data_IF_537730012132
#
_entry.id   IF_537730012132
#
_cell.length_a   1.000
_cell.length_b   1.000
_cell.length_c   1.000
_cell.angle_alpha   90.00
_cell.angle_beta   90.00
_cell.angle_gamma   90.00
#
_symmetry.space_group_name_H-M   'P 1'
#
loop_
_entity.id
_entity.type
_entity.pdbx_description
1 polymer ?
#
# COMPACT_ATOMS: atom_id res chain seq x y z
N UNK A 1 -2.38 -30.12 22.21
CA UNK A 1 -1.64 -29.66 21.95
C UNK A 1 -0.37 -29.86 21.20
N UNK A 2 0.41 -30.54 22.65
CA UNK A 2 1.59 -31.39 22.19
C UNK A 2 1.99 -31.74 20.66
N UNK A 3 0.99 -32.18 20.24
CA UNK A 3 1.60 -32.84 18.56
C UNK A 3 0.77 -31.94 17.47
N UNK A 4 -0.30 -31.15 17.53
CA UNK A 4 -1.21 -30.17 16.60
C UNK A 4 -0.42 -28.95 16.22
N UNK A 5 0.08 -28.15 16.76
CA UNK A 5 1.60 -26.62 16.59
C UNK A 5 2.54 -27.20 15.81
N UNK A 6 3.19 -28.19 16.51
CA UNK A 6 4.52 -29.06 15.57
C UNK A 6 4.29 -29.31 14.54
N UNK A 7 3.12 -29.84 13.91
CA UNK A 7 2.50 -30.85 12.92
C UNK A 7 1.95 -29.60 11.65
N UNK A 8 1.67 -28.67 12.44
CA UNK A 8 1.23 -27.42 11.24
C UNK A 8 1.89 -26.19 11.19
N UNK A 9 2.70 -25.87 12.12
CA UNK A 9 3.41 -24.77 11.39
C UNK A 9 4.51 -25.18 11.69
N UNK A 10 5.78 -24.18 11.54
CA UNK A 10 7.13 -23.92 11.38
C UNK A 10 7.33 -25.26 10.41
N UNK A 11 9.41 -24.80 10.57
CA UNK A 11 9.57 -25.81 8.94
C UNK A 11 9.99 -27.11 9.18
N UNK A 12 9.66 -27.93 10.44
CA UNK A 12 9.71 -28.86 11.22
C UNK A 12 8.32 -29.86 10.32
N UNK A 13 7.36 -28.78 10.36
CA UNK A 13 6.06 -29.57 9.87
C UNK A 13 5.72 -29.80 8.23
N UNK A 14 6.55 -29.05 7.27
CA UNK A 14 6.96 -29.51 6.30
C UNK A 14 8.14 -29.70 5.26
N UNK A 15 8.26 -30.45 4.13
CA UNK A 15 9.42 -30.42 3.83
C UNK A 15 9.39 -29.41 2.68
N UNK A 16 10.82 -29.38 2.81
CA UNK A 16 10.90 -28.37 1.00
C UNK A 16 10.70 -28.31 0.16
N UNK A 17 10.72 -29.78 -0.88
CA UNK A 17 9.90 -30.25 -1.56
C UNK A 17 8.53 -29.76 -2.03
N UNK A 18 7.90 -30.84 -0.22
CA UNK A 18 6.63 -30.36 -0.55
C UNK A 18 5.86 -28.89 -0.27
N UNK A 19 6.30 -28.15 0.15
CA UNK A 19 6.23 -26.41 0.28
C UNK A 19 6.23 -25.55 -0.88
N UNK A 20 7.22 -26.12 -2.14
CA UNK A 20 7.71 -25.64 -3.44
C UNK A 20 6.52 -26.39 -3.84
N UNK A 21 6.26 -27.42 -4.01
CA UNK A 21 4.82 -28.59 -4.98
C UNK A 21 3.28 -27.88 -4.63
N UNK A 22 3.46 -27.61 -3.09
CA UNK A 22 2.05 -27.22 -2.49
C UNK A 22 1.85 -25.90 -2.03
N UNK A 23 2.88 -24.63 -2.11
CA UNK A 23 2.45 -23.56 -1.50
C UNK A 23 2.77 -22.64 -2.61
N UNK A 24 4.01 -22.61 -3.24
CA UNK A 24 4.55 -22.17 -4.22
C UNK A 24 4.05 -22.07 -5.53
N UNK A 25 2.90 -20.61 -5.86
CA UNK A 25 2.16 -20.24 -6.78
C UNK A 25 2.55 -20.78 -8.36
N UNK A 26 2.85 -20.98 -9.12
CA UNK A 26 2.93 -20.94 -10.89
C UNK A 26 2.69 -19.31 -11.02
N UNK A 27 2.46 -18.63 -10.66
CA UNK A 27 2.05 -16.87 -10.79
C UNK A 27 3.81 -16.41 -9.96
N UNK A 28 3.41 -16.83 -8.76
CA UNK A 28 4.74 -16.33 -7.82
C UNK A 28 6.08 -17.02 -8.51
N UNK A 29 6.18 -17.86 -8.78
CA UNK A 29 7.03 -18.51 -9.29
C UNK A 29 7.86 -17.80 -10.85
N UNK A 30 7.06 -17.81 -11.76
CA UNK A 30 6.89 -17.01 -13.08
C UNK A 30 7.40 -15.54 -12.54
N UNK A 31 6.65 -14.97 -11.72
CA UNK A 31 7.28 -13.36 -11.39
C UNK A 31 8.40 -13.15 -10.82
N UNK A 32 9.09 -14.17 -9.98
CA UNK A 32 10.12 -13.89 -9.60
C UNK A 32 11.35 -15.07 -9.71
N UNK A 33 10.89 -16.57 -9.91
CA UNK A 33 12.20 -16.97 -10.46
C UNK A 33 12.97 -16.82 -11.58
N UNK A 34 14.07 -16.56 -11.93
CA UNK A 34 13.99 -17.00 -13.16
C UNK A 34 14.82 -17.97 -14.27
N UNK A 35 14.17 -19.51 -13.75
CA UNK A 35 14.10 -20.43 -14.52
C UNK A 35 12.74 -20.80 -13.78
N UNK A 36 11.70 -20.61 -14.14
CA UNK A 36 10.07 -21.44 -13.66
C UNK A 36 9.77 -22.87 -13.73
N UNK A 37 11.03 -23.02 -14.97
CA UNK A 37 10.63 -24.51 -15.06
C UNK A 37 11.38 -25.68 -13.75
N UNK A 38 12.24 -25.01 -13.29
CA UNK A 38 12.80 -25.16 -12.23
C UNK A 38 11.94 -25.06 -10.30
N UNK A 39 11.00 -24.73 -10.21
CA UNK A 39 10.31 -24.27 -8.90
C UNK A 39 11.69 -24.29 -7.35
N UNK A 40 11.43 -23.37 -7.16
CA UNK A 40 11.92 -22.85 -5.92
C UNK A 40 11.79 -21.82 -4.87
N UNK A 41 11.75 -21.93 -3.55
CA UNK A 41 11.47 -22.10 -2.36
C UNK A 41 11.36 -19.99 -2.76
N UNK A 42 9.85 -20.04 -2.61
CA UNK A 42 9.44 -18.06 -2.69
C UNK A 42 8.73 -18.12 -0.91
N UNK A 43 9.09 -16.88 -0.33
CA UNK A 43 8.60 -16.40 0.51
C UNK A 43 8.62 -15.20 1.30
N UNK A 44 7.33 -15.15 1.83
CA UNK A 44 6.50 -13.45 1.87
C UNK A 44 7.07 -13.33 3.59
N UNK A 45 8.23 -12.16 3.69
CA UNK A 45 8.41 -11.71 5.43
C UNK A 45 7.62 -10.54 5.85
N UNK A 46 6.78 -10.41 6.82
CA UNK A 46 6.00 -9.11 7.69
C UNK A 46 5.78 -9.17 8.87
N UNK A 47 5.92 -8.07 9.21
CA UNK A 47 5.60 -7.79 10.53
C UNK A 47 4.39 -7.12 10.89
N UNK A 48 3.72 -7.54 12.11
CA UNK A 48 2.11 -7.37 12.35
C UNK A 48 2.51 -6.92 13.75
N UNK A 49 1.24 -6.54 14.50
CA UNK A 49 1.48 -6.19 15.71
C UNK A 49 0.37 -6.37 16.24
N UNK A 50 0.22 -6.48 17.92
CA UNK A 50 -0.82 -6.61 19.17
C UNK A 50 -0.69 -5.70 19.75
N UNK A 51 -1.74 -4.57 20.33
CA UNK A 51 -1.63 -3.88 21.37
C UNK A 51 -1.99 -4.35 22.59
N UNK A 52 -0.81 -3.59 23.33
CA UNK A 52 -0.96 -4.08 24.51
C UNK A 52 -1.36 -2.84 25.53
N UNK A 53 -1.74 -3.22 26.93
CA UNK A 53 -1.63 -2.32 28.23
C UNK A 53 -0.70 -1.91 28.48
N UNK A 54 -0.28 -0.62 28.94
CA UNK A 54 0.75 0.21 29.66
C UNK A 54 0.93 -0.76 30.62
N UNK A 55 2.14 -1.59 30.70
CA UNK A 55 3.10 -1.88 31.94
C UNK A 55 3.45 -0.91 33.34
N UNK A 56 3.16 -1.37 34.44
CA UNK A 56 3.86 -0.54 35.36
C UNK A 56 5.37 -0.96 35.52
N UNK A 57 5.58 -2.11 35.10
CA UNK A 57 7.16 -2.12 35.00
C UNK A 57 7.88 -1.38 33.90
N UNK A 58 8.77 -0.58 34.37
CA UNK A 58 9.46 1.02 33.58
C UNK A 58 10.46 0.14 32.38
N UNK A 59 10.76 -1.01 32.33
CA UNK A 59 11.48 -1.63 31.20
C UNK A 59 10.58 -1.44 30.39
N UNK A 60 9.33 -2.74 30.93
CA UNK A 60 8.93 -3.16 29.61
C UNK A 60 7.29 -1.93 28.94
N UNK A 61 7.46 -1.20 30.34
CA UNK A 61 6.84 0.50 29.26
C UNK A 61 7.51 0.80 28.14
N UNK A 62 8.65 1.23 28.57
CA UNK A 62 9.86 1.61 27.13
C UNK A 62 10.04 0.91 26.13
N UNK A 63 10.25 -0.78 26.52
CA UNK A 63 10.19 -1.65 25.25
C UNK A 63 9.10 -1.96 24.50
N UNK A 64 8.07 -1.41 24.88
CA UNK A 64 6.63 -1.89 24.27
C UNK A 64 6.06 -0.89 23.17
N UNK A 65 6.76 0.24 23.69
CA UNK A 65 6.03 1.67 23.08
C UNK A 65 6.98 1.67 21.69
N UNK A 66 6.11 1.57 20.78
CA UNK A 66 5.77 2.09 19.27
C UNK A 66 5.93 3.92 18.86
N UNK A 67 7.01 4.51 18.82
CA UNK A 67 7.22 5.68 18.21
C UNK A 67 5.77 5.76 16.78
N UNK A 68 6.28 5.06 15.93
CA UNK A 68 5.73 4.95 14.46
C UNK A 68 4.28 4.56 15.09
N UNK A 69 3.75 3.83 16.22
CA UNK A 69 2.29 4.11 16.12
C UNK A 69 1.73 4.73 17.25
N UNK A 70 2.84 5.05 18.12
CA UNK A 70 2.20 6.03 19.46
C UNK A 70 1.62 5.63 20.50
N UNK A 71 2.12 3.92 20.72
CA UNK A 71 1.21 3.14 21.49
C UNK A 71 2.05 1.91 21.94
N UNK A 72 2.12 1.71 23.07
CA UNK A 72 1.89 0.27 23.43
C UNK A 72 1.78 -1.19 22.39
N UNK A 73 2.72 -1.60 22.08
CA UNK A 73 2.40 -2.85 21.52
C UNK A 73 3.88 -4.32 21.28
N UNK A 74 3.66 -5.31 21.23
CA UNK A 74 4.95 -5.99 20.17
C UNK A 74 4.74 -6.59 19.26
N UNK A 75 5.38 -7.05 18.52
CA UNK A 75 5.41 -7.34 17.37
C UNK A 75 5.80 -8.98 16.57
N UNK A 76 5.00 -9.87 16.50
CA UNK A 76 4.97 -11.12 15.98
C UNK A 76 5.51 -10.61 14.62
N UNK A 77 6.31 -11.61 13.96
CA UNK A 77 7.00 -11.83 12.14
C UNK A 77 6.18 -13.09 11.49
N UNK A 78 5.50 -12.77 10.53
CA UNK A 78 5.14 -13.43 9.85
C UNK A 78 5.47 -13.89 8.70
N UNK A 79 6.24 -15.51 8.22
CA UNK A 79 6.57 -16.05 7.04
C UNK A 79 5.76 -16.66 6.10
N UNK A 80 5.21 -16.72 5.19
CA UNK A 80 4.08 -16.80 4.20
C UNK A 80 4.16 -17.23 3.11
N UNK A 81 3.68 -18.52 2.53
CA UNK A 81 3.66 -18.51 1.22
C UNK A 81 3.33 -17.97 0.20
N UNK A 82 3.52 -17.99 -1.10
CA UNK A 82 2.69 -17.27 -2.02
C UNK A 82 1.05 -17.54 -2.23
N UNK A 83 0.58 -18.42 -2.06
CA UNK A 83 -0.26 -18.99 -1.65
C UNK A 83 -1.09 -18.82 -0.15
N UNK A 84 -0.12 -17.95 0.50
CA UNK A 84 -1.20 -17.65 2.36
C UNK A 84 -0.38 -18.75 3.06
N UNK A 85 0.05 -20.12 3.00
CA UNK A 85 0.24 -21.02 3.96
C UNK A 85 1.42 -20.45 4.89
N UNK A 86 1.03 -20.28 6.15
CA UNK A 86 2.19 -19.83 7.30
C UNK A 86 3.17 -20.49 7.57
N UNK A 87 4.38 -20.61 7.01
CA UNK A 87 5.63 -21.65 7.00
C UNK A 87 6.11 -21.20 8.66
N UNK A 88 6.25 -19.87 8.94
CA UNK A 88 6.32 -19.80 10.59
C UNK A 88 5.99 -18.58 11.12
N UNK A 89 6.08 -18.74 12.28
CA UNK A 89 5.48 -16.88 13.09
C UNK A 89 6.80 -16.67 14.23
N UNK A 90 7.39 -16.02 13.95
CA UNK A 90 8.88 -15.48 14.89
C UNK A 90 7.83 -14.66 15.71
N UNK A 91 9.14 -14.65 17.15
CA UNK A 91 8.81 -13.42 18.11
C UNK A 91 8.07 -13.98 18.74
N UNK A 92 6.97 -13.33 19.51
CA UNK A 92 6.98 -11.46 19.48
C UNK A 92 8.67 -11.15 19.69
N UNK A 93 8.47 -9.15 19.44
CA UNK A 93 9.70 -8.74 20.12
C UNK A 93 8.66 -7.67 20.38
N UNK A 94 9.89 -7.02 21.47
CA UNK A 94 9.25 -5.66 21.87
C UNK A 94 8.98 -4.86 20.99
N UNK A 95 9.09 -3.55 20.89
CA UNK A 95 8.44 -2.47 20.01
C UNK A 95 9.74 -0.96 19.26
N UNK A 96 10.60 -1.40 20.53
CA UNK A 96 11.50 -0.38 20.88
C UNK A 96 12.41 -0.23 19.51
N UNK A 97 13.16 0.77 19.20
CA UNK A 97 13.56 1.36 18.22
C UNK A 97 14.67 0.07 17.76
N UNK A 98 15.64 -0.66 18.71
CA UNK A 98 16.15 -1.89 18.56
C UNK A 98 16.09 -3.07 17.49
N UNK A 99 14.37 -3.26 17.83
CA UNK A 99 13.82 -4.23 16.95
C UNK A 99 12.61 -3.54 16.48
N UNK A 100 13.45 -3.20 15.10
CA UNK A 100 13.20 -2.78 14.10
C UNK A 100 13.02 -4.46 12.87
N UNK A 101 12.65 -3.93 11.87
CA UNK A 101 11.68 -5.27 11.07
C UNK A 101 13.30 -5.78 10.32
N UNK A 102 14.08 -5.23 9.97
CA UNK A 102 15.40 -5.64 9.76
C UNK A 102 16.17 -5.86 11.22
N UNK A 103 16.44 -5.26 11.79
CA UNK A 103 17.17 -5.91 12.86
C UNK A 103 16.38 -7.43 13.38
N UNK A 104 15.10 -7.38 13.72
CA UNK A 104 14.53 -8.58 14.09
C UNK A 104 15.17 -9.82 12.92
N UNK A 105 14.62 -9.42 11.81
CA UNK A 105 14.73 -10.71 10.76
C UNK A 105 16.41 -11.20 11.04
N UNK A 106 16.97 -9.88 10.88
CA UNK A 106 18.99 -10.24 11.31
C UNK A 106 19.24 -11.23 12.46
N UNK A 107 18.70 -10.87 13.77
CA UNK A 107 18.90 -12.03 14.85
C UNK A 107 17.90 -13.08 14.41
N UNK A 108 17.00 -13.28 14.20
CA UNK A 108 16.60 -14.40 13.47
C UNK A 108 17.18 -15.35 12.45
N UNK A 109 17.92 -14.71 11.38
CA UNK A 109 18.50 -15.78 10.74
C UNK A 109 20.08 -15.84 10.85
N UNK A 110 20.58 -15.08 12.03
CA UNK A 110 22.25 -15.07 12.24
C UNK A 110 22.11 -16.20 13.23
N UNK A 111 20.76 -16.50 14.45
CA UNK A 111 20.79 -17.42 15.70
C UNK A 111 20.01 -19.03 15.00
N UNK A 112 19.93 -18.99 13.26
CA UNK A 112 19.04 -20.12 12.70
C UNK A 112 17.94 -20.32 13.71
N UNK A 113 17.10 -19.22 14.35
CA UNK A 113 15.44 -19.46 14.93
C UNK A 113 14.95 -19.79 13.68
N UNK A 114 14.38 -21.36 14.44
CA UNK A 114 13.19 -22.38 13.41
C UNK A 114 14.48 -23.08 12.50
N UNK A 115 15.57 -23.27 12.11
CA UNK A 115 16.65 -23.58 11.10
C UNK A 115 16.05 -23.16 9.45
N UNK A 116 15.64 -22.08 9.69
CA UNK A 116 14.83 -20.76 8.69
C UNK A 116 15.75 -20.71 7.53
N UNK A 117 17.13 -20.62 7.95
CA UNK A 117 18.63 -20.76 7.15
C UNK A 117 18.70 -21.86 5.74
N UNK A 118 18.52 -22.90 6.92
CA UNK A 118 18.59 -23.99 6.19
C UNK A 118 17.64 -24.52 5.17
N UNK A 119 15.83 -24.11 5.90
CA UNK A 119 14.69 -24.18 5.30
C UNK A 119 14.99 -23.59 3.79
N UNK A 120 15.08 -22.27 3.98
CA UNK A 120 15.20 -21.47 2.15
C UNK A 120 16.34 -22.03 1.45
N UNK A 121 17.06 -22.20 1.86
CA UNK A 121 18.69 -22.50 0.98
C UNK A 121 19.18 -21.71 0.47
N UNK A 122 20.56 -22.16 -0.16
CA UNK A 122 20.85 -21.33 -1.35
C UNK A 122 19.56 -21.04 -2.42
N UNK A 123 19.48 -19.62 -2.73
CA UNK A 123 19.06 -19.72 -3.73
C UNK A 123 17.40 -19.24 -3.73
N UNK A 124 16.81 -19.69 -2.68
CA UNK A 124 15.65 -19.13 -2.19
C UNK A 124 15.17 -17.64 -2.30
N UNK A 125 13.89 -17.40 -2.62
CA UNK A 125 13.97 -16.10 -2.80
C UNK A 125 12.76 -15.66 -2.13
N UNK A 126 13.07 -14.47 -0.84
CA UNK A 126 13.00 -13.70 0.23
C UNK A 126 11.90 -11.98 -0.79
N UNK A 127 10.27 -11.79 -0.32
CA UNK A 127 9.68 -11.18 -0.33
C UNK A 127 9.46 -9.95 0.37
N UNK A 128 10.23 -8.51 0.63
CA UNK A 128 10.05 -8.05 2.18
C UNK A 128 9.69 -6.61 1.70
N UNK A 129 9.48 -6.07 2.79
CA UNK A 129 8.94 -4.39 2.95
C UNK A 129 10.38 -4.25 3.33
N UNK A 130 9.45 -2.13 2.99
CA UNK A 130 11.10 -1.78 3.04
C UNK A 130 12.06 -1.12 3.82
N UNK A 131 10.73 -1.84 5.18
CA UNK A 131 11.33 -1.77 6.53
C UNK A 131 12.35 -2.76 7.06
N UNK A 132 12.80 -3.77 6.08
CA UNK A 132 13.63 -4.37 6.25
C UNK A 132 15.26 -4.51 5.20
N UNK A 133 15.15 -3.18 4.32
CA UNK A 133 16.09 -3.25 3.67
C UNK A 133 17.46 -2.83 4.59
N UNK A 134 17.90 -2.85 5.47
CA UNK A 134 19.12 -2.69 6.47
C UNK A 134 19.37 -4.11 6.23
N UNK A 135 18.72 -5.34 6.01
CA UNK A 135 18.96 -7.13 6.80
C UNK A 135 19.49 -7.31 5.06
N UNK A 136 19.39 -6.94 4.02
CA UNK A 136 19.32 -7.22 2.85
C UNK A 136 20.82 -7.84 2.28
N UNK A 137 22.15 -6.87 2.84
CA UNK A 137 23.12 -7.57 2.45
C UNK A 137 23.62 -8.86 3.19
N UNK A 138 23.00 -9.19 4.33
CA UNK A 138 22.71 -10.46 5.51
C UNK A 138 22.03 -11.46 4.51
N UNK A 139 20.83 -11.31 3.49
CA UNK A 139 20.49 -12.20 2.71
C UNK A 139 21.35 -12.51 1.48
N UNK A 140 22.05 -11.80 1.01
CA UNK A 140 23.27 -11.74 -0.02
C UNK A 140 23.97 -12.41 0.08
N UNK A 141 24.65 -12.54 1.63
CA UNK A 141 25.77 -13.09 2.43
C UNK A 141 25.71 -14.78 2.69
N UNK A 142 24.24 -14.84 2.42
CA UNK A 142 23.18 -16.01 2.49
C UNK A 142 22.79 -16.64 1.42
N UNK A 143 23.25 -16.23 0.18
CA UNK A 143 23.22 -16.66 -0.95
C UNK A 143 21.56 -16.81 -1.22
N UNK A 144 20.27 -15.72 -0.59
CA UNK A 144 19.49 -15.99 -0.56
C UNK A 144 18.66 -14.58 -1.16
N UNK A 145 18.07 -14.94 -2.14
CA UNK A 145 17.66 -13.86 -3.64
C UNK A 145 16.48 -12.88 -2.55
N UNK A 146 16.59 -11.67 -2.86
CA UNK A 146 15.51 -11.09 -2.70
C UNK A 146 14.56 -9.86 -2.83
N UNK A 147 13.13 -9.48 -3.18
CA UNK A 147 12.43 -8.33 -3.72
C UNK A 147 11.96 -7.36 -2.64
N UNK A 148 11.75 -6.20 -2.72
CA UNK A 148 11.94 -5.32 -1.40
C UNK A 148 11.00 -3.58 -2.73
N UNK A 149 10.24 -3.29 -2.57
CA UNK A 149 9.95 -2.29 -2.99
C UNK A 149 10.66 -0.98 -2.92
N UNK A 150 11.15 -0.53 -4.04
CA UNK A 150 12.43 0.47 -4.33
C UNK A 150 12.24 1.70 -3.47
N UNK A 151 13.78 2.22 -2.95
CA UNK A 151 13.65 3.88 -2.02
C UNK A 151 14.15 4.72 -3.37
N UNK A 152 13.62 5.99 -3.26
CA UNK A 152 14.65 6.99 -3.65
C UNK A 152 15.84 7.22 -3.42
N UNK A 153 16.76 7.47 -3.88
CA UNK A 153 18.09 7.86 -3.58
C UNK A 153 18.24 9.75 -3.13
N UNK A 154 18.87 9.81 -2.88
CA UNK A 154 19.28 11.31 -2.14
C UNK A 154 19.63 11.86 -3.53
N UNK A 155 18.40 13.00 -3.41
CA UNK A 155 18.14 13.83 -4.66
C UNK A 155 17.04 13.50 -5.96
N UNK A 156 16.59 12.09 -5.92
CA UNK A 156 16.22 11.43 -7.11
C UNK A 156 14.60 12.25 -6.44
N UNK A 157 13.76 12.84 -7.07
CA UNK A 157 12.63 13.36 -7.09
C UNK A 157 11.54 11.71 -7.81
N UNK A 158 11.90 10.91 -8.55
CA UNK A 158 11.15 9.94 -9.55
C UNK A 158 12.16 8.53 -9.82
N UNK A 159 11.16 7.70 -10.14
CA UNK A 159 11.86 6.38 -10.18
C UNK A 159 12.08 6.34 -11.61
N UNK A 160 13.11 5.71 -12.15
CA UNK A 160 13.45 5.35 -13.35
C UNK A 160 12.06 3.74 -13.85
N UNK A 161 11.38 4.17 -15.37
CA UNK A 161 10.38 3.18 -15.60
C UNK A 161 10.44 1.77 -15.21
N UNK A 162 11.56 1.14 -15.89
CA UNK A 162 11.67 -0.17 -14.76
C UNK A 162 11.61 -0.40 -13.69
N UNK A 163 13.07 0.53 -12.70
CA UNK A 163 12.59 0.45 -10.98
C UNK A 163 11.21 1.04 -10.24
N UNK A 164 10.58 1.59 -11.42
CA UNK A 164 8.84 1.75 -10.89
C UNK A 164 8.31 0.46 -10.91
N UNK A 165 8.42 -0.06 -12.03
CA UNK A 165 7.53 -1.30 -12.50
C UNK A 165 8.30 -2.87 -11.66
N UNK A 166 9.20 -2.90 -11.46
CA UNK A 166 9.79 -4.14 -10.69
C UNK A 166 9.18 -3.81 -9.22
N UNK A 167 9.05 -2.39 -8.68
CA UNK A 167 8.67 -2.08 -7.13
C UNK A 167 6.66 -2.57 -7.20
N UNK A 168 6.22 -1.98 -8.54
CA UNK A 168 4.70 -2.21 -8.68
C UNK A 168 4.96 -4.17 -8.28
N UNK A 169 5.42 -4.95 -9.20
CA UNK A 169 5.36 -6.66 -9.53
C UNK A 169 5.75 -6.48 -7.41
N UNK A 170 6.51 -6.26 -6.96
CA UNK A 170 6.27 -6.85 -5.33
C UNK A 170 5.32 -6.35 -4.73
N UNK A 171 4.79 -5.05 -4.74
CA UNK A 171 3.59 -4.70 -3.89
C UNK A 171 2.52 -5.31 -4.61
N UNK A 172 2.30 -6.32 -5.73
CA UNK A 172 1.31 -6.56 -6.86
C UNK A 172 0.52 -7.44 -5.91
N UNK A 173 1.95 -8.99 -5.29
CA UNK A 173 2.15 -9.70 -4.67
C UNK A 173 2.23 -9.93 -3.37
N UNK A 174 2.61 -8.65 -2.76
CA UNK A 174 2.73 -8.58 -0.90
C UNK A 174 1.60 -8.51 -0.35
N UNK A 175 0.46 -7.82 -1.33
CA UNK A 175 -0.95 -8.57 -0.49
C UNK A 175 -1.14 -9.50 0.00
N UNK A 176 -0.99 -10.62 -0.37
CA UNK A 176 -1.02 -12.07 0.18
C UNK A 176 -0.75 -12.21 1.95
N UNK A 177 0.38 -11.60 2.21
CA UNK A 177 1.02 -11.45 3.56
C UNK A 177 0.47 -10.41 4.95
N UNK A 178 -0.13 -9.21 3.64
CA UNK A 178 -0.81 -8.09 4.22
C UNK A 178 -2.10 -8.67 4.79
N UNK A 179 -2.79 -9.88 3.98
CA UNK A 179 -4.07 -10.34 3.97
C UNK A 179 -3.79 -11.43 5.05
N UNK A 180 -3.05 -12.05 5.08
CA UNK A 180 -2.55 -13.44 6.05
C UNK A 180 -2.47 -12.38 7.51
N UNK A 181 -2.12 -11.67 7.59
CA UNK A 181 -1.82 -10.42 9.17
C UNK A 181 -3.24 -9.91 9.29
N UNK A 182 -4.07 -9.95 8.43
CA UNK A 182 -5.31 -9.11 8.81
C UNK A 182 -5.83 -10.23 8.91
N UNK A 183 -6.09 -11.49 8.40
CA UNK A 183 -7.11 -12.68 8.65
C UNK A 183 -6.69 -13.59 10.21
N UNK A 184 -5.39 -13.01 10.73
CA UNK A 184 -5.38 -13.50 12.53
C UNK A 184 -6.14 -12.82 13.25
N UNK A 185 -6.02 -11.08 12.71
CA UNK A 185 -6.70 -10.20 13.81
C UNK A 185 -8.04 -10.25 13.33
N UNK A 186 -8.82 -10.50 12.38
CA UNK A 186 -10.41 -11.06 11.88
C UNK A 186 -10.89 -12.18 12.30
N UNK A 187 -10.29 -13.48 12.17
CA UNK A 187 -10.73 -14.35 12.54
C UNK A 187 -10.58 -14.67 14.13
N UNK A 188 -9.44 -14.63 14.47
CA UNK A 188 -9.40 -14.27 15.79
C UNK A 188 -9.42 -12.87 16.57
N UNK A 189 -10.46 -12.42 16.97
CA UNK A 189 -10.84 -10.64 17.42
C UNK A 189 -9.55 -10.73 18.80
N UNK A 190 -9.38 -11.47 19.63
CA UNK A 190 -8.06 -11.16 20.53
C UNK A 190 -6.77 -10.48 19.84
N UNK A 191 -6.72 -10.33 18.85
CA UNK A 191 -5.12 -9.48 18.30
C UNK A 191 -5.65 -8.30 17.93
N UNK A 192 -7.13 -8.08 17.84
CA UNK A 192 -7.54 -6.72 17.20
C UNK A 192 -7.71 -5.97 17.99
N UNK A 193 -7.82 -6.54 19.83
CA UNK A 193 -8.14 -5.59 20.77
C UNK A 193 -6.76 -5.39 21.55
N UNK A 194 -7.24 -4.29 22.68
CA UNK A 194 -6.14 -4.05 23.44
C UNK A 194 -5.86 -5.19 24.61
N UNK A 195 -4.85 -5.86 24.49
CA UNK A 195 -4.35 -7.14 25.24
C UNK A 195 -4.07 -7.16 26.76
N UNK A 196 -4.47 -7.39 27.78
CA UNK A 196 -3.57 -7.23 28.95
C UNK A 196 -2.35 -8.03 29.02
N UNK A 197 -1.10 -7.01 29.72
CA UNK A 197 -0.12 -7.40 30.31
C UNK A 197 0.40 -8.79 30.47
N UNK A 198 -0.67 -9.33 31.51
CA UNK A 198 -0.62 -10.94 31.97
C UNK A 198 -1.40 -12.09 30.62
N UNK A 199 -1.87 -11.47 29.74
CA UNK A 199 -2.18 -12.11 28.20
C UNK A 199 -0.76 -12.16 27.61
N UNK A 200 -0.32 -11.04 27.55
CA UNK A 200 0.73 -11.43 26.44
C UNK A 200 2.32 -11.37 26.72
N UNK A 201 2.22 -12.15 27.98
CA UNK A 201 3.44 -13.13 27.96
C UNK A 201 3.55 -14.28 27.34
N UNK A 202 2.07 -15.20 26.73
CA UNK A 202 1.87 -16.10 26.27
C UNK A 202 1.41 -16.04 24.59
N UNK A 203 1.99 -14.24 24.19
CA UNK A 203 1.60 -14.03 23.02
C UNK A 203 2.27 -14.92 22.04
N UNK A 204 3.27 -15.27 22.01
CA UNK A 204 4.33 -16.58 21.41
C UNK A 204 3.29 -17.72 20.83
N UNK A 205 2.85 -18.79 21.87
CA UNK A 205 1.99 -19.70 21.81
C UNK A 205 0.32 -19.20 21.28
N UNK A 206 -0.28 -18.06 21.38
CA UNK A 206 -0.93 -17.90 20.87
C UNK A 206 -1.19 -17.76 19.35
N UNK A 207 -0.09 -17.03 18.86
CA UNK A 207 0.55 -16.54 17.47
C UNK A 207 0.43 -18.23 16.97
N UNK A 208 1.17 -18.97 17.57
CA UNK A 208 1.91 -20.51 16.94
C UNK A 208 0.02 -21.21 16.40
N UNK A 209 -0.33 -21.61 17.46
CA UNK A 209 -1.22 -21.56 18.09
C UNK A 209 -2.76 -21.12 16.53
N UNK A 210 -2.97 -20.36 16.51
CA UNK A 210 -3.75 -19.81 15.52
C UNK A 210 -3.01 -19.45 14.08
N UNK A 211 -1.71 -19.52 13.78
CA UNK A 211 -1.09 -20.02 12.16
C UNK A 211 -1.65 -21.34 12.50
N UNK A 212 -1.04 -22.81 13.03
CA UNK A 212 -1.83 -23.83 12.70
C UNK A 212 -2.70 -24.44 12.86
N UNK A 213 -4.02 -23.18 13.59
CA UNK A 213 -5.63 -23.69 13.09
C UNK A 213 -5.74 -22.80 11.60
N UNK A 214 -5.06 -22.02 11.04
CA UNK A 214 -5.03 -21.31 10.00
C UNK A 214 -4.58 -22.45 9.10
N UNK A 215 -3.75 -22.94 8.71
CA UNK A 215 -2.91 -23.96 8.09
C UNK A 215 -4.10 -25.20 8.04
N UNK A 216 -3.91 -25.57 8.94
CA UNK A 216 -5.19 -26.78 9.29
C UNK A 216 -6.15 -26.80 8.47
N UNK A 217 -7.03 -25.86 8.47
CA UNK A 217 -9.01 -25.71 8.93
C UNK A 217 -8.91 -24.38 7.39
N UNK A 218 -8.22 -23.49 7.11
CA UNK A 218 -8.29 -22.22 6.12
C UNK A 218 -7.92 -22.70 5.01
N UNK A 219 -9.35 -22.40 4.06
CA UNK A 219 -8.31 -22.32 2.76
C UNK A 219 -6.81 -21.68 2.66
N UNK A 220 -6.35 -21.69 1.26
CA UNK A 220 -5.16 -20.72 0.52
C UNK A 220 -5.29 -19.83 0.33
N UNK A 221 -4.74 -18.84 0.73
CA UNK A 221 -5.34 -17.00 0.15
C UNK A 221 -5.05 -17.81 -2.33
N UNK A 222 -5.56 -17.60 -2.94
CA UNK A 222 -5.42 -17.46 -4.40
C UNK A 222 -5.45 -15.99 -5.03
N UNK A 223 -5.23 -15.16 -5.58
CA UNK A 223 -5.33 -14.48 -6.57
C UNK A 223 -6.28 -14.93 -7.54
N UNK A 224 -7.50 -14.44 -7.39
CA UNK A 224 -8.13 -14.47 -8.40
C UNK A 224 -7.95 -14.12 -10.03
N UNK A 225 -7.62 -14.87 -11.09
CA UNK A 225 -7.00 -14.67 -12.16
C UNK A 225 -5.69 -14.85 -12.64
N UNK A 226 -4.82 -14.99 -11.54
CA UNK A 226 -3.83 -15.34 -11.21
C UNK A 226 -2.81 -16.38 -11.65
N UNK A 227 -2.77 -16.23 -13.34
CA UNK A 227 -2.54 -17.37 -14.01
C UNK A 227 -0.97 -17.45 -14.63
N UNK A 228 -0.30 -18.34 -15.37
CA UNK A 228 1.23 -18.01 -15.92
C UNK A 228 0.79 -17.27 -17.06
N UNK A 229 -0.26 -16.67 -17.95
CA UNK A 229 0.16 -16.36 -19.07
C UNK A 229 -0.51 -14.58 -18.74
N UNK A 230 -0.94 -14.50 -17.30
CA UNK A 230 -1.25 -12.79 -16.43
C UNK A 230 0.29 -12.70 -15.86
N UNK A 231 1.02 -13.68 -15.64
CA UNK A 231 2.13 -13.75 -15.07
C UNK A 231 3.42 -12.43 -16.37
N UNK A 232 3.56 -13.88 -17.12
CA UNK A 232 3.85 -13.64 -18.49
C UNK A 232 3.59 -11.96 -18.98
N UNK A 233 1.71 -11.65 -18.89
CA UNK A 233 1.95 -9.93 -19.81
C UNK A 233 2.44 -9.44 -18.74
N UNK A 234 2.63 -9.25 -17.17
CA UNK A 234 2.63 -8.76 -16.60
C UNK A 234 3.68 -8.15 -16.63
N UNK A 235 4.88 -9.33 -16.82
CA UNK A 235 6.49 -8.86 -16.70
C UNK A 235 6.64 -8.23 -18.63
N UNK A 236 6.12 -8.65 -19.40
CA UNK A 236 6.04 -7.72 -20.63
C UNK A 236 5.76 -6.76 -20.98
N UNK A 237 4.65 -5.92 -19.86
CA UNK A 237 4.61 -4.91 -19.76
C UNK A 237 5.73 -4.01 -18.80
N UNK A 238 6.23 -4.69 -18.00
CA UNK A 238 7.22 -4.33 -16.32
C UNK A 238 8.51 -4.19 -17.53
N UNK A 239 8.52 -4.60 -18.65
CA UNK A 239 9.99 -4.38 -19.43
C UNK A 239 9.57 -2.93 -20.98
N UNK A 240 8.52 -2.63 -21.29
CA UNK A 240 8.08 -1.37 -21.93
C UNK A 240 8.46 -0.55 -21.40
N UNK A 241 9.17 0.76 -22.22
CA UNK A 241 9.60 1.88 -22.03
C UNK A 241 7.85 2.30 -21.92
N UNK A 242 8.17 3.63 -21.09
CA UNK A 242 6.81 5.09 -21.37
C UNK A 242 7.37 5.97 -22.03
N UNK A 243 6.55 5.32 -23.54
CA UNK A 243 6.82 6.57 -24.22
C UNK A 243 6.80 8.35 -23.92
N UNK A 244 5.55 7.97 -23.46
CA UNK A 244 5.06 9.59 -22.83
C UNK A 244 5.83 10.21 -22.04
N UNK A 245 6.74 9.37 -21.13
CA UNK A 245 7.56 9.61 -20.22
C UNK A 245 8.77 10.50 -21.37
N UNK A 246 9.05 9.63 -22.29
CA UNK A 246 10.47 9.96 -23.09
C UNK A 246 10.07 10.92 -23.71
N UNK A 247 8.39 11.16 -24.42
CA UNK A 247 8.28 12.39 -24.87
C UNK A 247 8.21 13.69 -24.31
N UNK A 248 7.52 13.38 -22.99
CA UNK A 248 7.35 14.57 -22.10
C UNK A 248 8.62 15.64 -21.52
N UNK A 249 9.72 14.57 -21.73
CA UNK A 249 11.13 14.85 -21.38
C UNK A 249 11.78 16.02 -22.29
N UNK A 250 12.04 14.81 -23.66
CA UNK A 250 12.19 15.35 -25.14
C UNK A 250 11.70 16.65 -25.89
N UNK A 251 9.97 16.85 -25.40
CA UNK A 251 9.47 18.17 -25.84
C UNK A 251 9.37 19.34 -24.54
N UNK A 252 10.34 18.76 -23.70
CA UNK A 252 10.03 19.62 -22.49
C UNK A 252 8.67 19.97 -22.34
N UNK A 253 7.49 19.19 -22.55
CA UNK A 253 6.47 19.33 -21.83
C UNK A 253 6.11 19.54 -20.69
N UNK A 254 6.91 19.24 -19.07
CA UNK A 254 6.50 19.82 -18.37
C UNK A 254 6.91 21.22 -17.98
N UNK A 255 7.73 21.95 -18.64
CA UNK A 255 8.49 23.19 -18.32
C UNK A 255 7.77 24.21 -19.32
N UNK A 256 6.44 24.16 -20.27
CA UNK A 256 5.58 25.15 -21.00
C UNK A 256 4.74 25.23 -20.41
N UNK A 257 4.77 27.07 -19.90
CA UNK A 257 3.55 27.27 -19.55
C UNK A 257 2.04 26.96 -20.02
N UNK A 258 1.35 26.89 -18.91
CA UNK A 258 -0.08 26.15 -18.62
C UNK A 258 -1.23 27.12 -18.53
N UNK A 259 -1.91 27.18 -19.63
CA UNK A 259 -3.71 28.10 -18.73
C UNK A 259 -4.29 27.00 -17.96
N UNK A 260 -4.17 27.24 -16.95
CA UNK A 260 -4.96 26.04 -16.02
C UNK A 260 -6.40 26.39 -15.54
N UNK A 261 -7.13 25.80 -15.85
CA UNK A 261 -8.63 25.78 -15.79
C UNK A 261 -9.26 24.54 -15.21
N UNK A 262 -10.11 24.95 -14.32
CA UNK A 262 -10.89 23.61 -13.45
C UNK A 262 -11.24 22.72 -14.64
N UNK A 263 -10.87 21.13 -14.55
CA UNK A 263 -11.50 19.98 -14.97
C UNK A 263 -12.64 19.88 -13.97
N UNK A 264 -13.75 19.87 -14.84
CA UNK A 264 -15.25 19.72 -14.38
C UNK A 264 -15.75 19.13 -15.55
N UNK A 265 -17.01 18.55 -15.80
CA UNK A 265 -18.00 17.14 -16.18
C UNK A 265 -18.09 17.94 -17.71
N UNK A 266 -18.41 19.09 -18.26
CA UNK A 266 -17.90 19.39 -19.29
C UNK A 266 -16.34 19.58 -20.52
N UNK A 267 -15.47 19.70 -19.80
CA UNK A 267 -14.43 19.31 -20.35
C UNK A 267 -13.68 17.99 -21.11
N UNK A 268 -13.10 18.04 -21.79
CA UNK A 268 -12.72 16.76 -22.59
C UNK A 268 -13.75 16.08 -22.71
N UNK A 269 -14.65 16.23 -23.70
CA UNK A 269 -16.03 15.48 -23.99
C UNK A 269 -15.62 14.59 -25.01
N UNK A 270 -14.61 14.52 -25.41
CA UNK A 270 -14.00 13.53 -26.43
C UNK A 270 -13.00 12.50 -25.96
N UNK A 271 -12.89 12.55 -24.86
CA UNK A 271 -12.43 11.49 -23.46
C UNK A 271 -12.94 10.22 -23.67
N UNK A 272 -12.59 8.61 -23.58
CA UNK A 272 -13.89 7.50 -23.66
C UNK A 272 -14.14 7.27 -22.44
N UNK A 273 -15.65 6.65 -22.57
CA UNK A 273 -16.21 6.12 -21.48
C UNK A 273 -15.24 5.11 -21.28
N UNK A 274 -15.10 4.45 -20.08
CA UNK A 274 -14.42 3.91 -19.86
C UNK A 274 -15.30 2.86 -18.62
N UNK A 275 -14.62 1.73 -18.56
CA UNK A 275 -15.37 0.40 -17.93
C UNK A 275 -14.58 0.61 -16.65
N UNK A 276 -15.50 0.13 -15.40
CA UNK A 276 -14.57 -0.05 -13.79
C UNK A 276 -13.46 -1.47 -14.11
N UNK A 277 -14.22 -1.87 -15.03
CA UNK A 277 -13.41 -3.54 -14.83
C UNK A 277 -11.96 -3.28 -15.40
N UNK A 278 -11.93 -2.83 -17.14
CA UNK A 278 -11.43 -1.75 -17.58
C UNK A 278 -10.14 -0.92 -17.00
N UNK A 279 -10.70 -0.25 -15.75
CA UNK A 279 -9.63 0.70 -15.09
C UNK A 279 -8.84 -0.25 -13.52
N UNK A 280 -10.04 -1.42 -13.31
CA UNK A 280 -9.35 -2.15 -12.68
C UNK A 280 -8.04 -2.70 -13.46
N UNK A 281 -7.68 -3.15 -14.54
CA UNK A 281 -6.87 -4.13 -15.15
C UNK A 281 -5.88 -2.84 -15.39
N UNK A 282 -5.91 -1.79 -16.24
CA UNK A 282 -5.46 -1.12 -15.96
C UNK A 282 -4.23 -0.40 -14.89
N UNK A 283 -5.20 -0.40 -13.72
CA UNK A 283 -4.42 -0.08 -12.26
C UNK A 283 -3.54 -1.24 -11.71
N UNK A 284 -3.72 -2.36 -12.55
CA UNK A 284 -3.33 -3.74 -11.87
C UNK A 284 -3.54 -4.15 -10.33
N UNK A 285 -5.38 -3.79 -10.28
CA UNK A 285 -6.08 -3.49 -8.44
C UNK A 285 -6.49 -2.63 -8.30
N UNK A 286 -7.18 -2.63 -7.35
CA UNK A 286 -8.46 -1.25 -7.01
C UNK A 286 -7.67 -0.34 -6.22
N UNK A 287 -6.30 -0.96 -5.21
CA UNK A 287 -6.08 0.15 -4.52
C UNK A 287 -6.18 1.66 -4.60
N UNK A 288 -5.68 1.76 -5.81
CA UNK A 288 -5.23 3.15 -6.27
C UNK A 288 -6.44 3.82 -6.77
N UNK A 289 -7.64 2.68 -7.17
CA UNK A 289 -8.81 3.22 -7.41
C UNK A 289 -10.01 4.05 -6.59
N UNK A 290 -9.46 3.33 -5.62
CA UNK A 290 -10.45 3.17 -3.93
C UNK A 290 -10.36 4.38 -3.62
N UNK A 291 -8.85 5.48 -4.07
CA UNK A 291 -8.64 6.60 -3.63
C UNK A 291 -9.01 7.27 -4.25
N UNK A 292 -9.44 7.29 -4.94
CA UNK A 292 -10.10 8.43 -6.70
C UNK A 292 -11.20 8.83 -5.89
N UNK A 293 -12.41 9.11 -4.88
CA UNK A 293 -12.94 9.38 -4.73
C UNK A 293 -12.82 10.73 -3.64
N UNK A 294 -11.88 10.39 -2.93
CA UNK A 294 -11.22 10.75 -2.33
C UNK A 294 -10.53 12.00 -2.38
N UNK A 295 -9.49 11.69 -3.59
CA UNK A 295 -9.07 13.05 -4.72
C UNK A 295 -9.77 13.86 -4.92
N UNK A 296 -11.04 13.54 -5.38
CA UNK A 296 -12.06 14.33 -5.82
C UNK A 296 -12.83 15.06 -4.95
N UNK A 297 -12.93 14.91 -3.87
CA UNK A 297 -13.80 15.38 -2.11
C UNK A 297 -12.78 16.22 -1.76
N UNK A 298 -11.76 15.88 -1.23
CA UNK A 298 -10.48 16.76 -0.48
C UNK A 298 -10.69 18.49 -1.11
N UNK A 299 -11.48 18.38 -2.18
CA UNK A 299 -11.53 19.68 -2.95
C UNK A 299 -13.16 20.41 -2.25
N UNK A 300 -14.13 20.06 -1.64
CA UNK A 300 -15.13 20.84 -0.99
C UNK A 300 -14.88 21.61 0.34
N UNK A 301 -13.72 21.23 0.85
CA UNK A 301 -13.19 21.70 2.04
C UNK A 301 -12.15 22.74 1.94
N UNK A 302 -10.97 22.84 0.91
CA UNK A 302 -10.03 23.76 0.45
C UNK A 302 -9.95 24.80 0.15
N UNK A 303 -11.03 26.05 0.47
CA UNK A 303 -10.82 27.41 0.32
C UNK A 303 -11.14 27.85 -1.12
N UNK A 304 -11.66 27.09 -2.32
CA UNK A 304 -12.26 27.43 -3.66
C UNK A 304 -10.82 27.12 -4.68
N UNK A 305 -10.00 26.43 -3.93
CA UNK A 305 -8.93 25.89 -4.95
C UNK A 305 -9.07 24.76 -5.81
N UNK A 306 -8.84 24.81 -7.44
CA UNK A 306 -9.01 23.86 -8.20
C UNK A 306 -7.92 22.62 -7.44
N UNK A 307 -8.89 21.62 -7.90
CA UNK A 307 -7.77 20.46 -7.74
C UNK A 307 -7.37 19.58 -8.99
N UNK A 308 -7.92 19.16 -9.65
CA UNK A 308 -7.66 19.10 -11.14
C UNK A 308 -7.74 20.41 -11.92
N UNK A 309 -6.75 20.95 -12.49
CA UNK A 309 -6.03 21.90 -13.23
C UNK A 309 -5.78 21.26 -14.69
N UNK A 310 -6.77 21.34 -15.36
CA UNK A 310 -6.72 20.95 -16.77
C UNK A 310 -5.99 22.14 -17.65
N UNK A 311 -4.86 21.68 -18.41
CA UNK A 311 -4.12 22.90 -19.16
C UNK A 311 -5.07 23.25 -20.22
N UNK A 312 -5.30 24.33 -21.02
CA UNK A 312 -6.13 24.16 -21.84
C UNK A 312 -5.49 23.90 -23.29
N UNK A 313 -4.35 24.16 -23.28
CA UNK A 313 -2.72 23.81 -24.52
C UNK A 313 -2.99 22.48 -24.71
N UNK A 314 -3.89 21.99 -25.50
CA UNK A 314 -4.12 20.88 -25.70
C UNK A 314 -4.26 20.27 -27.30
N UNK A 315 -3.16 19.18 -27.33
CA UNK A 315 -3.29 18.41 -28.40
C UNK A 315 -4.30 17.80 -28.90
N UNK A 316 -4.92 17.25 -29.72
CA UNK A 316 -5.91 16.16 -30.09
C UNK A 316 -5.56 14.86 -29.15
N UNK A 317 -6.13 14.43 -28.27
CA UNK A 317 -5.98 12.61 -27.58
C UNK A 317 -4.94 12.75 -26.79
N UNK A 318 -4.25 14.25 -26.05
CA UNK A 318 -3.11 14.52 -25.10
C UNK A 318 -4.20 15.53 -23.86
N UNK A 319 -4.25 15.13 -22.97
CA UNK A 319 -4.27 16.16 -21.85
C UNK A 319 -2.95 16.23 -20.94
N UNK A 320 -3.23 17.37 -20.74
CA UNK A 320 -2.33 17.46 -19.56
C UNK A 320 -2.90 18.18 -18.17
N UNK A 321 -2.74 17.65 -16.56
CA UNK A 321 -3.44 17.59 -15.47
C UNK A 321 -2.69 18.30 -14.53
N UNK A 322 -2.62 19.10 -13.52
CA UNK A 322 -1.94 19.06 -12.92
C UNK A 322 -3.36 18.77 -11.08
N UNK A 323 -2.33 18.71 -10.33
CA UNK A 323 -3.34 18.26 -8.94
C UNK A 323 -2.14 18.32 -7.86
N UNK A 324 -3.00 18.05 -6.70
CA UNK A 324 -1.97 18.28 -5.09
C UNK A 324 -2.08 16.88 -4.78
N UNK A 325 -0.41 16.76 -4.13
CA UNK A 325 -0.45 15.52 -3.35
C UNK A 325 -1.17 15.78 -2.07
N UNK A 326 -1.74 14.25 -1.63
CA UNK A 326 -2.52 13.80 -0.68
C UNK A 326 -1.60 14.23 0.87
N UNK A 327 -0.35 14.07 0.62
CA UNK A 327 0.30 14.02 2.08
C UNK A 327 0.98 15.30 2.15
N UNK A 328 1.35 16.41 1.17
CA UNK A 328 1.96 17.45 1.30
C UNK A 328 1.50 18.83 0.88
N UNK A 329 0.44 19.55 1.02
CA UNK A 329 0.10 20.83 1.31
C UNK A 329 0.13 21.29 -0.56
N UNK A 330 1.50 21.86 -0.43
CA UNK A 330 2.42 22.50 -0.86
C UNK A 330 3.10 21.96 -2.61
N UNK A 331 2.70 21.04 -2.59
CA UNK A 331 3.26 19.58 -3.63
C UNK A 331 2.34 19.76 -4.57
N UNK A 332 2.36 20.00 -6.00
CA UNK A 332 1.65 19.90 -7.15
C UNK A 332 2.58 18.59 -8.28
N UNK A 333 1.57 17.86 -8.56
CA UNK A 333 1.78 16.98 -9.41
C UNK A 333 1.76 17.11 -10.68
N UNK A 334 2.31 17.26 -12.37
CA UNK A 334 1.65 17.28 -13.45
C UNK A 334 1.50 15.64 -13.71
N UNK A 335 0.22 15.92 -14.46
CA UNK A 335 0.20 14.39 -15.82
C UNK A 335 0.00 14.24 -16.93
N UNK A 336 0.04 13.70 -17.79
CA UNK A 336 -0.05 12.94 -18.95
C UNK A 336 -0.90 12.35 -18.76
N UNK A 337 -1.90 11.89 -19.94
CA UNK A 337 -2.64 10.92 -20.94
C UNK A 337 -2.67 10.93 -21.90
N UNK A 338 -2.65 10.29 -22.67
CA UNK A 338 -2.70 9.88 -24.26
C UNK A 338 -4.16 9.06 -24.00
N UNK A 339 -5.31 9.51 -25.22
CA UNK A 339 -5.89 8.19 -25.50
C UNK A 339 -6.81 8.41 -26.60
N UNK A 340 -7.64 7.48 -27.34
CA UNK A 340 -8.22 7.50 -28.42
C UNK A 340 -9.64 8.12 -28.10
N UNK A 341 -9.83 9.10 -29.31
CA UNK A 341 -11.22 9.77 -28.98
C UNK A 341 -12.64 8.88 -29.19
N UNK A 342 -13.32 9.12 -28.43
CA UNK A 342 -14.60 8.06 -28.19
C UNK A 342 -15.67 8.18 -29.39
N UNK A 343 -15.34 9.34 -30.45
CA UNK A 343 -16.00 9.18 -31.16
C UNK A 343 -15.49 8.39 -32.71
N UNK A 344 -13.71 7.81 -32.43
CA UNK A 344 -13.04 6.79 -33.18
C UNK A 344 -12.50 5.92 -32.74
N UNK A 345 -13.18 5.63 -31.48
CA UNK A 345 -12.52 4.62 -30.84
C UNK A 345 -13.49 3.11 -31.79
N UNK A 346 -12.53 2.43 -31.77
CA UNK A 346 -13.45 1.13 -32.48
C UNK A 346 -13.27 0.11 -30.94
N UNK A 347 -14.10 -0.99 -31.24
CA UNK A 347 -14.45 -1.84 -30.18
C UNK A 347 -12.88 -2.48 -29.50
N UNK A 348 -12.08 -3.15 -30.93
CA UNK A 348 -10.76 -3.94 -30.50
C UNK A 348 -9.43 -2.37 -30.07
N UNK A 349 -10.00 -1.09 -29.45
CA UNK A 349 -9.19 -0.33 -29.45
C UNK A 349 -8.54 -0.22 -27.97
N UNK A 350 -7.20 0.20 -27.65
CA UNK A 350 -6.98 0.33 -26.25
C UNK A 350 -7.32 1.82 -26.62
N UNK A 351 -8.31 2.10 -25.51
CA UNK A 351 -8.81 3.73 -25.06
C UNK A 351 -8.02 4.80 -24.31
N UNK A 352 -6.82 4.27 -23.97
CA UNK A 352 -5.91 5.00 -23.43
C UNK A 352 -4.44 4.36 -23.24
N UNK A 353 -3.61 4.99 -24.34
CA UNK A 353 -2.95 4.95 -24.87
C UNK A 353 -1.27 5.28 -24.66
N UNK A 354 -1.32 5.61 -23.21
CA UNK A 354 -0.81 6.09 -22.51
C UNK A 354 -0.74 7.87 -21.65
N UNK A 355 0.21 6.80 -20.11
CA UNK A 355 -0.07 8.10 -19.29
C UNK A 355 1.39 7.92 -18.51
N UNK A 356 2.02 9.51 -17.89
CA UNK A 356 2.85 9.86 -17.22
C UNK A 356 2.62 10.51 -16.16
N UNK A 357 2.85 10.64 -14.71
CA UNK A 357 3.00 11.33 -13.94
C UNK A 357 4.06 11.75 -13.08
N UNK A 358 4.24 13.04 -12.82
CA UNK A 358 5.69 13.43 -12.05
C UNK A 358 5.79 13.04 -10.43
N UNK A 359 5.00 12.30 -9.75
CA UNK A 359 4.65 11.45 -8.73
C UNK A 359 6.31 10.60 -8.82
N UNK A 360 6.49 10.29 -7.36
CA UNK A 360 7.43 9.01 -7.00
C UNK A 360 7.43 8.14 -8.22
N UNK A 361 6.48 7.01 -7.82
CA UNK A 361 5.91 6.39 -8.77
C UNK A 361 5.58 6.58 -10.19
N UNK A 362 5.33 7.26 -10.31
CA UNK A 362 4.12 8.14 -11.89
C UNK A 362 5.09 7.63 -13.45
N UNK A 363 6.45 7.44 -13.64
CA UNK A 363 6.70 6.78 -14.86
C UNK A 363 6.20 5.46 -14.78
N UNK A 364 5.83 4.49 -14.04
CA UNK A 364 5.34 3.15 -14.46
C UNK A 364 4.12 3.22 -15.91
N UNK A 365 4.84 1.90 -16.05
CA UNK A 365 3.83 0.93 -17.44
C UNK A 365 3.15 0.20 -17.01
N UNK A 366 3.30 -0.46 -15.68
CA UNK A 366 2.52 -1.40 -15.30
C UNK A 366 1.99 -0.88 -13.58
N UNK A 367 0.63 -0.45 -14.32
CA UNK A 367 -0.05 0.16 -12.69
C UNK A 367 -0.27 1.52 -13.25
N UNK A 368 -1.14 1.77 -12.36
CA UNK A 368 -1.05 3.57 -12.73
C UNK A 368 -0.96 4.17 -11.45
N UNK A 369 -0.58 5.12 -10.81
CA UNK A 369 -0.22 6.00 -9.94
C UNK A 369 -1.92 6.83 -9.35
N UNK A 370 -1.92 6.65 -8.08
CA UNK A 370 -3.09 7.21 -8.15
C UNK A 370 -3.90 8.52 -8.53
N UNK A 371 -2.86 9.42 -8.94
CA UNK A 371 -2.75 10.68 -9.27
C UNK A 371 -4.00 10.43 -10.55
N UNK A 372 -3.48 9.29 -11.85
CA UNK A 372 -3.51 9.04 -12.87
C UNK A 372 -4.61 8.39 -13.02
N UNK A 373 -4.38 7.22 -11.64
CA UNK A 373 -5.81 7.02 -11.51
C UNK A 373 -6.93 7.33 -11.38
N UNK A 374 -6.90 8.74 -10.58
CA UNK A 374 -8.21 9.58 -9.80
C UNK A 374 -8.28 10.45 -11.59
N UNK A 375 -7.65 10.63 -12.18
CA UNK A 375 -8.43 11.23 -13.60
C UNK A 375 -8.75 10.57 -14.58
N UNK A 376 -8.25 9.37 -14.92
CA UNK A 376 -9.03 8.37 -15.60
C UNK A 376 -10.57 7.88 -14.63
N UNK A 377 -10.69 7.72 -13.55
CA UNK A 377 -11.75 7.20 -13.06
C UNK A 377 -12.70 8.56 -13.00
N UNK A 378 -12.39 9.66 -12.76
CA UNK A 378 -13.23 10.62 -13.21
C UNK A 378 -13.83 11.14 -14.54
N UNK A 379 -12.78 11.31 -15.52
CA UNK A 379 -13.11 11.27 -16.64
C UNK A 379 -13.99 10.61 -17.90
N UNK A 380 -13.49 9.14 -17.20
CA UNK A 380 -13.59 8.19 -18.05
C UNK A 380 -15.40 7.42 -17.64
N UNK A 381 -15.04 7.23 -16.42
CA UNK A 381 -16.20 6.03 -15.42
C UNK A 381 -17.18 7.46 -14.31
N UNK A 382 -16.59 7.99 -13.63
CA UNK A 382 -17.70 8.51 -12.80
C UNK A 382 -18.73 9.71 -12.81
N UNK A 383 -17.96 10.70 -14.19
CA UNK A 383 -18.91 11.17 -14.42
C UNK A 383 -20.34 10.89 -15.46
N UNK A 384 -20.08 10.02 -15.56
CA UNK A 384 -21.12 9.44 -16.49
C UNK A 384 -21.91 8.18 -15.94
N UNK A 385 -21.64 8.34 -14.18
CA UNK A 385 -22.71 7.36 -13.37
C UNK A 385 -23.52 8.50 -12.53
N UNK A 386 -25.00 7.96 -12.32
CA UNK A 386 -25.76 8.90 -11.48
C UNK A 386 -25.68 8.48 -10.18
N UNK A 387 -25.16 7.85 -9.74
CA UNK A 387 -25.05 7.32 -8.39
C UNK A 387 -23.45 7.38 -7.49
N UNK A 388 -22.81 8.46 -8.14
CA UNK A 388 -20.94 8.03 -7.17
C UNK A 388 -20.99 8.37 -6.23
N UNK A 389 -20.89 7.85 -5.31
CA UNK A 389 -20.41 8.20 -3.50
C UNK A 389 -18.92 8.67 -3.76
N UNK A 390 -18.90 10.18 -2.59
CA UNK A 390 -17.71 10.94 -2.60
C UNK A 390 -17.66 10.26 -0.71
N UNK A 391 -16.71 10.62 -0.19
CA UNK A 391 -16.56 10.98 1.09
C UNK A 391 -17.43 11.88 1.58
N UNK A 392 -17.65 11.47 3.11
CA UNK A 392 -18.93 12.96 3.36
C UNK A 392 -17.84 13.81 4.20
N UNK A 393 -18.30 15.25 3.72
CA UNK A 393 -17.76 16.59 4.39
C UNK A 393 -18.32 16.48 5.98
N UNK A 394 -19.16 16.33 6.25
CA UNK A 394 -20.25 15.85 7.80
C UNK A 394 -19.03 16.09 8.66
N UNK A 395 -17.93 15.62 8.66
CA UNK A 395 -17.32 15.76 9.78
C UNK A 395 -16.57 17.19 9.98
N UNK A 396 -16.45 18.09 8.61
CA UNK A 396 -15.97 19.23 8.82
C UNK A 396 -16.85 20.26 9.05
N UNK A 397 -18.34 20.00 8.65
CA UNK A 397 -19.72 20.28 9.22
C UNK A 397 -19.59 20.69 10.38
N UNK A 398 -19.43 19.57 11.14
CA UNK A 398 -19.94 19.47 12.53
C UNK A 398 -18.77 19.86 13.62
N UNK A 399 -17.40 19.34 13.22
CA UNK A 399 -16.71 19.70 14.50
C UNK A 399 -15.50 20.52 13.74
N UNK A 400 -16.44 21.85 14.76
CA UNK A 400 -14.90 23.17 14.44
C UNK A 400 -13.16 23.55 14.50
N UNK A 401 -12.78 23.35 13.84
CA UNK A 401 -11.64 24.07 13.91
C UNK A 401 -11.17 25.06 15.04
N UNK A 402 -10.24 24.66 16.35
CA UNK A 402 -10.46 25.69 17.01
C UNK A 402 -9.18 27.12 16.69
N UNK A 403 -8.61 26.97 15.55
CA UNK A 403 -8.02 27.58 14.79
C UNK A 403 -8.89 29.12 13.82
N UNK A 404 -10.27 28.35 13.74
CA UNK A 404 -11.20 29.10 13.33
C UNK A 404 -12.44 29.69 14.02
N UNK A 405 -12.09 29.53 15.77
CA UNK A 405 -13.03 30.44 16.43
C UNK A 405 -13.17 32.03 15.81
N UNK A 406 -14.62 32.66 15.83
CA UNK A 406 -14.40 33.66 15.76
C UNK A 406 -14.25 34.20 17.38
N UNK A 407 -13.60 35.10 17.55
CA UNK A 407 -13.09 36.00 18.48
C UNK A 407 -14.60 37.00 18.84
N UNK A 408 -15.13 36.57 19.80
CA UNK A 408 -16.30 36.84 20.40
C UNK A 408 -15.88 38.28 20.86
N UNK A 409 -16.07 39.34 20.00
CA UNK A 409 -15.50 40.83 20.17
C UNK A 409 -15.75 41.03 22.10
N UNK A 410 -15.13 41.71 22.53
CA UNK A 410 -15.41 42.29 23.89
C UNK A 410 -16.40 42.67 24.18
N UNK A 411 -16.78 41.91 24.90
CA UNK A 411 -18.50 42.25 25.44
C UNK A 411 -18.04 43.51 26.04
N UNK A 412 -18.13 44.97 25.91
CA UNK A 412 -18.21 46.04 26.82
C UNK A 412 -18.82 46.01 28.02
N UNK A 413 -18.49 45.39 29.37
CA UNK A 413 -19.13 45.43 30.77
C UNK A 413 -19.27 46.62 31.59
N UNK A 414 -20.54 47.73 30.80
CA UNK A 414 -20.71 48.66 31.24
C UNK A 414 -22.19 48.34 31.82
N UNK A 415 -22.12 48.97 32.88
CA UNK A 415 -22.86 49.19 34.65
C UNK A 415 -24.31 48.55 34.21
N UNK A 416 -24.71 48.05 35.24
CA UNK A 416 -25.62 47.64 36.25
C UNK A 416 -25.72 47.54 36.92
N UNK A 417 -25.43 48.62 37.91
CA UNK A 417 -25.79 48.84 39.51
C UNK A 417 -26.87 48.11 40.22
N UNK A 418 -26.45 47.37 40.89
CA UNK A 418 -27.73 46.50 41.94
C UNK A 418 -27.31 47.35 43.18
N UNK A 419 -28.60 47.82 43.12
CA UNK A 419 -28.87 48.17 44.58
C UNK A 419 -29.36 47.46 45.96
N UNK A 420 -28.22 47.54 47.11
CA UNK A 420 -28.48 47.06 48.15
C UNK A 420 -29.73 46.96 48.92
N UNK A 421 -30.31 46.39 49.19
CA UNK A 421 -31.39 46.56 50.23
C UNK A 421 -31.39 45.90 51.36
N UNK A 422 -31.23 46.60 52.78
CA UNK A 422 -30.98 45.89 54.02
C UNK A 422 -32.32 45.43 54.19
N UNK A 423 -32.71 44.64 55.07
CA UNK A 423 -33.84 44.56 56.01
C UNK A 423 -33.88 44.91 57.12
N UNK A 424 -34.94 45.58 57.53
CA UNK A 424 -35.18 45.88 58.84
C UNK A 424 -35.34 44.50 60.14
#
# INVERSE_FOLDING_TARGET
>A
MIRFVPENIGVASITCEAYINNHVTEFANTLYNPDPANPILIAYIDGTYSYIEKSSNFRVFRQSYSQHKGRHLIKPALIVAPDGYILDIHGPYFSDARNNDAATLRNEFRRDVGALRYFLGEGGIVIVDRGYRDVLPLLDEFGIDYRMPALLQRGERQFETEVANDSRLVTKTRWIIEARNGHIKSIFKFFRNLISVVHAVNLREFYLITGAIINKYRDVILMEGATLELAQAILERARTLNALKQRVIEQGLARRNGMWQRLNEDKVRDFPILELNYLKELTVGIYQLSLAPAYIQDKVARDGIKVFELDEHREEGLIRVRLFSRFRNAVRYQLWITYKNNKTLEEADEPITGYYCTCVSGSRTLGSCAHVASVLWFLGFARHQSNIKYPSNALLENIRDAANRHDQGDIDMRDENIEIVEPV
#
